data_IF_609359716148
#
_entry.id   IF_609359716148
#
_cell.length_a   1.000
_cell.length_b   1.000
_cell.length_c   1.000
_cell.angle_alpha   90.00
_cell.angle_beta   90.00
_cell.angle_gamma   90.00
#
_symmetry.space_group_name_H-M   'P 1'
#
loop_
_entity.id
_entity.type
_entity.pdbx_description
1 polymer ?
#
# COMPACT_ATOMS: atom_id res chain seq x y z
N UNK A 1 2.32 6.89 16.03
CA UNK A 1 2.94 5.93 14.93
C UNK A 1 2.52 6.42 13.30
N UNK A 2 2.43 6.55 12.57
CA UNK A 2 2.33 6.66 10.66
C UNK A 2 2.47 5.30 10.06
N UNK A 3 1.45 4.92 9.58
CA UNK A 3 1.54 4.10 8.21
C UNK A 3 1.18 4.46 7.16
N UNK A 4 1.92 4.27 6.16
CA UNK A 4 1.52 4.20 5.03
C UNK A 4 1.24 3.17 3.95
N UNK A 5 -0.10 3.19 3.94
CA UNK A 5 -0.96 1.86 2.79
C UNK A 5 -0.73 2.17 1.45
N UNK A 6 -0.23 0.90 0.47
CA UNK A 6 -0.35 1.27 -0.87
C UNK A 6 -1.05 -0.13 -1.34
N UNK A 7 -2.36 -0.15 -0.48
CA UNK A 7 -3.29 -1.31 -1.40
C UNK A 7 -4.19 -1.41 -0.64
N UNK A 8 -4.45 -2.87 -0.49
CA UNK A 8 -6.00 -2.71 0.55
C UNK A 8 -6.55 -2.23 1.60
N UNK A 9 -4.95 -1.84 2.10
CA UNK A 9 -5.76 -1.15 4.22
C UNK A 9 -5.82 0.54 3.67
N UNK A 10 -5.33 0.79 2.43
CA UNK A 10 -5.97 2.18 2.04
C UNK A 10 -7.90 2.30 1.90
N UNK A 11 -8.38 1.25 2.07
CA UNK A 11 -9.97 1.66 2.71
C UNK A 11 -9.86 1.72 3.98
N UNK A 12 -9.99 2.70 4.78
CA UNK A 12 -9.94 3.45 5.70
C UNK A 12 -11.26 2.06 6.88
N UNK A 13 -12.58 2.09 5.79
CA UNK A 13 -13.37 0.22 6.92
C UNK A 13 -12.79 -0.99 6.97
N UNK A 14 -12.32 -0.85 5.82
CA UNK A 14 -11.02 -2.52 6.19
C UNK A 14 -10.07 -2.17 7.03
N UNK A 15 -9.37 -1.10 6.90
CA UNK A 15 -8.36 -1.47 8.00
C UNK A 15 -8.88 -1.13 9.60
N UNK A 16 -9.86 -0.24 9.59
CA UNK A 16 -10.91 -0.50 11.08
C UNK A 16 -11.00 -1.14 11.25
N UNK A 17 -11.50 -2.49 10.69
CA UNK A 17 -12.01 -3.45 11.03
C UNK A 17 -11.06 -4.44 11.77
N UNK A 18 -9.43 -3.77 11.38
CA UNK A 18 -8.07 -4.53 12.16
C UNK A 18 -7.58 -3.73 13.25
N UNK A 19 -7.51 -2.62 12.85
CA UNK A 19 -7.54 -1.76 13.60
C UNK A 19 -8.34 -0.41 14.10
N UNK A 20 -9.21 -0.32 15.07
CA UNK A 20 -10.31 0.58 15.06
C UNK A 20 -10.24 1.85 15.01
N UNK A 21 -9.01 2.44 15.58
CA UNK A 21 -8.73 3.62 15.86
C UNK A 21 -7.81 4.30 14.79
N UNK A 22 -8.18 3.39 13.66
CA UNK A 22 -6.92 4.14 12.75
C UNK A 22 -7.54 5.15 11.66
N UNK A 23 -7.36 6.93 11.40
CA UNK A 23 -7.27 7.64 11.18
C UNK A 23 -6.75 8.13 9.88
N UNK A 24 -7.00 8.35 8.68
CA UNK A 24 -6.62 8.89 7.52
C UNK A 24 -5.54 9.95 7.76
N UNK A 25 -4.32 10.14 7.49
CA UNK A 25 -3.90 11.79 7.79
C UNK A 25 -3.45 12.10 6.40
N UNK A 26 -2.79 11.82 5.69
CA UNK A 26 -2.92 12.30 4.37
C UNK A 26 -2.85 11.52 3.39
N UNK A 27 -2.56 11.73 2.20
CA UNK A 27 -2.13 11.40 0.73
C UNK A 27 -0.68 11.60 0.75
N UNK A 28 0.16 10.50 0.52
CA UNK A 28 1.55 10.33 0.43
C UNK A 28 2.22 9.40 -0.57
N UNK A 29 3.33 10.39 -1.27
CA UNK A 29 3.90 9.46 -2.32
C UNK A 29 5.18 8.90 -1.61
N UNK A 30 5.86 7.12 -2.27
CA UNK A 30 6.66 6.92 -2.26
C UNK A 30 7.82 6.76 -3.04
N UNK A 31 8.48 7.86 -3.38
CA UNK A 31 9.93 7.76 -4.43
C UNK A 31 10.63 6.51 -4.74
N UNK A 32 10.61 6.20 -5.85
CA UNK A 32 11.81 5.00 -6.05
C UNK A 32 11.21 3.63 -6.21
N UNK A 33 10.12 3.39 -5.89
CA UNK A 33 8.99 2.35 -5.85
C UNK A 33 8.26 2.24 -7.23
N UNK A 34 7.56 1.24 -7.07
CA UNK A 34 6.75 0.49 -7.79
C UNK A 34 5.70 -0.77 -7.58
N UNK A 35 4.13 -0.41 -8.00
CA UNK A 35 3.34 -1.06 -7.26
C UNK A 35 3.15 -2.23 -8.67
N UNK A 36 3.35 -3.56 -7.69
CA UNK A 36 3.26 -5.06 -8.25
C UNK A 36 2.49 -6.09 -7.31
N UNK A 37 1.57 -6.81 -8.27
CA UNK A 37 0.99 -7.74 -8.38
C UNK A 37 1.39 -9.14 -8.40
N UNK A 38 3.05 -9.39 -7.73
CA UNK A 38 3.09 -10.49 -7.97
C UNK A 38 3.25 -11.78 -6.63
N UNK A 39 3.09 -11.06 -5.37
CA UNK A 39 2.99 -11.85 -4.65
C UNK A 39 1.81 -12.54 -4.26
N UNK A 40 1.90 -14.35 -4.29
CA UNK A 40 0.90 -15.37 -4.26
C UNK A 40 -0.32 -14.91 -2.81
N UNK A 41 -1.41 -14.56 -3.39
CA UNK A 41 -1.68 -14.83 -2.21
C UNK A 41 -3.01 -16.14 -1.81
N UNK A 42 -3.50 -15.88 -0.23
CA UNK A 42 -4.05 -17.02 -0.09
C UNK A 42 -5.34 -17.48 -0.46
N UNK A 43 -5.80 -16.98 -1.26
CA UNK A 43 -6.81 -16.48 -2.04
C UNK A 43 -6.42 -16.71 -3.41
N UNK A 44 -5.15 -17.12 -3.65
CA UNK A 44 -4.87 -17.37 -5.40
C UNK A 44 -4.64 -16.32 -6.46
N UNK A 45 -4.87 -14.81 -5.17
CA UNK A 45 -4.25 -13.52 -6.19
C UNK A 45 -3.76 -12.52 -6.00
N UNK A 46 -2.78 -11.85 -7.06
CA UNK A 46 -1.50 -11.11 -6.84
C UNK A 46 -1.95 -10.27 -5.83
N UNK A 47 -1.07 -10.55 -4.63
CA UNK A 47 -1.23 -9.46 -3.38
C UNK A 47 -0.10 -8.31 -3.94
N UNK A 48 -0.27 -6.88 -3.77
CA UNK A 48 0.07 -5.76 -3.85
C UNK A 48 1.39 -5.74 -3.00
N UNK A 49 2.95 -5.38 -3.91
CA UNK A 49 4.01 -4.67 -2.97
C UNK A 49 4.38 -3.42 -3.91
N UNK A 50 4.98 -3.09 -2.85
CA UNK A 50 6.10 -1.87 -3.14
C UNK A 50 7.22 -2.19 -3.42
N UNK A 51 8.14 -2.63 -4.76
CA UNK A 51 8.97 -2.76 -5.02
C UNK A 51 10.14 -2.27 -5.53
N UNK A 52 11.28 -2.19 -5.49
CA UNK A 52 12.29 -1.09 -5.76
C UNK A 52 11.85 -0.86 -7.54
N UNK A 53 11.62 0.34 -7.94
CA UNK A 53 11.93 0.67 -9.22
C UNK A 53 12.87 0.74 -9.75
N UNK A 54 13.21 0.72 -10.73
CA UNK A 54 14.37 0.46 -12.22
C UNK A 54 14.43 2.16 -12.26
N UNK A 55 13.52 3.20 -12.29
CA UNK A 55 13.76 4.17 -12.19
C UNK A 55 13.60 4.98 -10.99
N UNK A 56 14.35 6.02 -10.51
CA UNK A 56 14.06 7.33 -9.78
C UNK A 56 12.51 7.86 -9.72
N UNK A 57 12.06 8.23 -11.23
CA UNK A 57 10.71 9.08 -10.74
C UNK A 57 9.68 8.21 -10.96
N UNK A 58 9.90 7.13 -10.68
CA UNK A 58 8.21 5.81 -10.55
C UNK A 58 7.83 5.97 -8.69
N UNK A 59 6.76 6.41 -8.59
CA UNK A 59 6.48 6.37 -7.16
C UNK A 59 4.60 5.64 -7.04
N UNK A 60 4.46 5.17 -5.54
CA UNK A 60 3.77 4.77 -5.49
C UNK A 60 2.66 5.63 -4.38
N UNK A 61 1.61 5.76 -4.86
CA UNK A 61 0.36 7.16 -3.89
C UNK A 61 0.12 5.94 -2.86
N UNK A 62 -0.49 6.66 -2.07
CA UNK A 62 -0.79 5.76 -0.54
C UNK A 62 -1.72 6.84 0.39
#
# INVERSE_FOLDING_TARGET
>A
MLYFAYGSNMSTPRLRRRVSRAVPVATARLPGCRLAFHKLGADGSGKCDACPAGRAEEVVWG
#
